data_IF_412748218094
#
_entry.id   IF_412748218094
#
_cell.length_a   1.000
_cell.length_b   1.000
_cell.length_c   1.000
_cell.angle_alpha   90.00
_cell.angle_beta   90.00
_cell.angle_gamma   90.00
#
_symmetry.space_group_name_H-M   'P 1'
#
loop_
_entity.id
_entity.type
_entity.pdbx_description
1 polymer ?
#
# COMPACT_ATOMS: atom_id res chain seq x y z
N UNK A 1 -15.73 -1.73 -7.13
CA UNK A 1 -14.55 -1.88 -8.05
C UNK A 1 -14.53 -2.83 -9.33
N UNK A 2 -14.80 -1.67 -10.56
CA UNK A 2 -15.07 -2.58 -11.35
C UNK A 2 -14.08 -2.41 -12.55
N UNK A 3 -13.06 -1.94 -12.52
CA UNK A 3 -12.12 -2.14 -13.02
C UNK A 3 -11.09 -2.82 -12.24
N UNK A 4 -9.98 -3.96 -12.36
CA UNK A 4 -8.87 -4.28 -12.03
C UNK A 4 -7.47 -3.33 -12.71
N UNK A 5 -6.62 -3.45 -12.35
CA UNK A 5 -5.18 -3.16 -12.30
C UNK A 5 -4.77 -4.61 -13.21
N UNK A 6 -3.77 -4.60 -13.73
CA UNK A 6 -3.16 -6.19 -14.65
C UNK A 6 -2.03 -6.08 -13.60
N UNK A 7 -1.66 -5.51 -13.07
CA UNK A 7 0.17 -5.36 -11.64
C UNK A 7 -0.77 -5.10 -10.78
N UNK A 8 -0.41 -5.85 -9.66
CA UNK A 8 0.05 -5.02 -8.06
C UNK A 8 1.39 -5.56 -7.53
N UNK A 9 1.04 -4.15 -6.62
CA UNK A 9 2.72 -4.46 -5.93
C UNK A 9 2.81 -5.43 -4.28
N UNK A 10 2.98 -6.25 -4.08
CA UNK A 10 2.68 -7.15 -3.05
C UNK A 10 4.24 -7.71 -2.74
N UNK A 11 4.66 -7.72 -1.16
CA UNK A 11 5.57 -8.15 -0.34
C UNK A 11 6.72 -7.98 -1.61
N UNK A 12 7.26 -6.56 -1.55
CA UNK A 12 8.49 -5.96 -2.46
C UNK A 12 8.43 -6.57 -4.02
N UNK A 13 7.44 -7.47 -4.82
CA UNK A 13 7.15 -7.67 -5.66
C UNK A 13 6.41 -7.27 -6.71
N UNK A 14 6.40 -7.21 -8.00
CA UNK A 14 5.00 -7.08 -8.92
C UNK A 14 4.58 -8.17 -9.54
N UNK A 15 3.61 -8.52 -8.99
CA UNK A 15 2.69 -9.79 -9.58
C UNK A 15 1.16 -9.39 -10.34
N UNK A 16 0.72 -10.28 -11.13
CA UNK A 16 -0.45 -10.21 -11.80
C UNK A 16 -1.48 -9.89 -10.80
N UNK A 17 -2.57 -8.92 -10.40
CA UNK A 17 -3.50 -8.75 -9.68
C UNK A 17 -4.20 -9.98 -9.15
N UNK A 18 -4.86 -10.92 -9.86
CA UNK A 18 -5.35 -12.00 -9.63
C UNK A 18 -4.47 -12.87 -8.89
N UNK A 19 -3.40 -12.65 -8.49
CA UNK A 19 -2.48 -14.04 -7.81
C UNK A 19 -2.41 -12.71 -6.11
N UNK A 20 -2.22 -11.39 -5.92
CA UNK A 20 -2.45 -10.90 -4.50
C UNK A 20 -4.04 -11.81 -3.67
N UNK A 21 -3.37 -12.36 -2.84
CA UNK A 21 -4.40 -13.38 -2.43
C UNK A 21 -3.90 -13.25 -0.85
N UNK A 22 -4.76 -12.98 0.06
CA UNK A 22 -4.30 -13.19 1.41
C UNK A 22 -5.43 -14.40 1.97
N UNK A 23 -4.77 -15.56 3.15
CA UNK A 23 -5.45 -16.02 3.68
C UNK A 23 -6.73 -15.85 4.35
N UNK A 24 -7.70 -16.18 4.54
CA UNK A 24 -9.73 -15.99 5.16
C UNK A 24 -8.69 -15.48 6.70
N UNK A 25 -8.35 -16.42 7.19
CA UNK A 25 -7.63 -16.63 8.90
C UNK A 25 -6.54 -14.96 9.31
N UNK A 26 -6.36 -14.44 7.61
CA UNK A 26 -5.85 -13.15 7.85
C UNK A 26 -6.04 -12.38 9.10
N UNK A 27 -5.21 -11.81 10.39
CA UNK A 27 -6.16 -11.17 11.82
C UNK A 27 -5.93 -9.49 10.75
N UNK A 28 -6.08 -8.74 10.16
CA UNK A 28 -6.51 -7.59 9.60
C UNK A 28 -7.91 -7.90 8.87
N UNK A 29 -8.61 -9.05 8.71
CA UNK A 29 -9.82 -9.47 7.88
C UNK A 29 -10.99 -9.56 9.10
N UNK A 30 -9.95 -10.07 10.55
CA UNK A 30 -11.13 -10.26 11.71
C UNK A 30 -10.99 -9.27 12.61
N UNK A 31 -9.98 -8.25 12.84
CA UNK A 31 -9.95 -7.93 13.85
C UNK A 31 -9.47 -6.54 13.72
N UNK A 32 -9.49 -5.71 11.92
CA UNK A 32 -9.31 -4.83 11.77
C UNK A 32 -8.28 -4.05 11.19
N UNK A 33 -7.16 -5.02 12.01
CA UNK A 33 -5.44 -4.22 12.72
C UNK A 33 -4.92 -3.94 10.81
N UNK A 34 -4.91 -3.37 10.66
CA UNK A 34 -3.86 -2.79 9.45
C UNK A 34 -4.05 -1.09 9.60
N UNK A 35 -3.10 -0.72 8.35
CA UNK A 35 -3.09 0.64 8.11
C UNK A 35 -3.25 0.76 6.59
N UNK A 36 -3.71 1.96 5.81
CA UNK A 36 -3.36 2.01 4.65
C UNK A 36 -3.49 3.36 4.45
N UNK A 37 -3.45 3.80 2.86
CA UNK A 37 -3.16 5.31 2.75
C UNK A 37 -4.24 5.61 0.65
N UNK A 38 -4.57 6.64 0.96
CA UNK A 38 -5.26 6.90 -0.21
C UNK A 38 -4.18 7.94 -1.35
N UNK A 39 -3.94 7.46 -2.13
CA UNK A 39 -2.90 8.63 -3.03
C UNK A 39 -3.46 8.51 -3.96
N UNK A 40 -3.30 9.89 -4.91
CA UNK A 40 -3.56 10.14 -6.09
C UNK A 40 -2.79 10.42 -7.14
N UNK A 41 -2.56 9.59 -8.25
CA UNK A 41 -2.12 10.19 -9.35
C UNK A 41 -2.89 11.38 -10.28
N UNK A 42 -2.28 12.36 -10.78
CA UNK A 42 -2.92 12.99 -11.70
C UNK A 42 -1.54 13.20 -13.54
N UNK A 43 -2.48 13.85 -14.35
CA UNK A 43 -2.36 13.99 -15.44
C UNK A 43 -1.55 15.06 -15.42
N UNK A 44 -0.43 15.24 -15.85
CA UNK A 44 0.31 16.57 -16.43
C UNK A 44 0.75 17.24 -17.57
N UNK A 45 1.24 18.61 -17.50
CA UNK A 45 1.87 18.52 -19.11
C UNK A 45 3.35 18.17 -18.93
N UNK A 46 4.27 17.21 -17.80
CA UNK A 46 5.50 16.93 -17.78
C UNK A 46 5.04 15.45 -17.83
N UNK A 47 4.03 14.80 -17.94
CA UNK A 47 3.46 13.69 -17.45
C UNK A 47 2.76 13.66 -15.88
N UNK A 48 2.45 11.91 -15.75
CA UNK A 48 1.90 11.80 -14.42
C UNK A 48 2.27 12.22 -13.41
N UNK A 49 1.92 12.69 -12.60
CA UNK A 49 2.54 12.77 -11.15
C UNK A 49 2.13 12.62 -9.92
N UNK A 50 2.50 11.89 -8.47
CA UNK A 50 1.76 12.00 -7.91
C UNK A 50 1.61 13.19 -6.20
N UNK A 51 0.45 13.02 -6.49
CA UNK A 51 0.44 14.12 -5.31
C UNK A 51 0.38 14.16 -3.89
N UNK A 52 1.18 15.06 -3.18
CA UNK A 52 2.12 14.83 -2.05
C UNK A 52 2.46 13.57 -1.48
N UNK A 53 3.34 12.76 -2.40
CA UNK A 53 3.76 11.18 -2.33
C UNK A 53 4.91 11.02 -0.81
N UNK A 54 5.48 12.25 -0.43
CA UNK A 54 6.50 12.13 0.48
C UNK A 54 5.14 12.07 2.02
N UNK A 55 4.22 13.16 2.25
CA UNK A 55 3.79 13.30 2.84
C UNK A 55 2.94 12.26 3.42
N UNK A 56 2.15 11.57 2.34
CA UNK A 56 1.33 10.25 2.13
C UNK A 56 2.19 8.68 2.70
N UNK A 57 3.51 8.86 2.37
CA UNK A 57 4.45 7.70 2.95
C UNK A 57 4.80 8.40 4.50
N UNK A 58 4.77 9.24 4.76
CA UNK A 58 5.18 9.39 5.99
C UNK A 58 4.08 9.72 7.18
N UNK A 59 2.41 9.68 6.59
CA UNK A 59 1.67 9.09 7.27
C UNK A 59 1.47 8.40 7.67
N UNK A 60 1.33 7.14 6.46
CA UNK A 60 1.05 5.59 6.02
C UNK A 60 2.69 5.05 7.46
N UNK A 61 3.68 5.69 7.60
CA UNK A 61 4.59 4.85 8.70
C UNK A 61 4.36 5.10 9.87
N UNK A 62 4.08 7.02 10.41
CA UNK A 62 3.63 6.97 11.72
C UNK A 62 1.95 5.97 12.13
N UNK A 63 0.95 5.66 10.99
CA UNK A 63 -0.26 5.19 11.52
C UNK A 63 0.84 3.88 11.35
N UNK A 64 1.53 3.31 11.28
CA UNK A 64 1.75 2.11 11.42
C UNK A 64 2.24 1.93 12.46
N UNK A 65 3.14 2.82 13.30
CA UNK A 65 3.97 3.08 14.78
C UNK A 65 2.68 3.35 15.65
N UNK A 66 1.85 3.62 15.36
CA UNK A 66 0.94 4.05 16.07
C UNK A 66 0.36 2.60 16.76
N UNK A 67 0.36 1.26 16.11
CA UNK A 67 -0.17 0.64 15.54
C UNK A 67 0.72 -0.22 15.88
N UNK A 68 2.00 -0.29 16.58
CA UNK A 68 3.35 -0.84 17.01
C UNK A 68 3.17 -1.95 15.64
N UNK A 69 3.10 -1.59 14.23
CA UNK A 69 3.33 -2.31 12.82
C UNK A 69 4.93 -2.62 12.38
N UNK A 70 5.73 -2.06 13.78
CA UNK A 70 6.97 -1.64 13.10
C UNK A 70 7.95 -2.80 12.73
N UNK A 71 7.83 -3.76 12.56
CA UNK A 71 9.02 -4.87 12.10
C UNK A 71 8.88 -4.88 10.91
N UNK A 72 7.80 -4.36 9.95
CA UNK A 72 7.41 -4.78 8.59
C UNK A 72 8.40 -3.72 7.91
N UNK A 73 8.48 -2.65 8.19
CA UNK A 73 9.06 -1.42 7.75
C UNK A 73 10.67 -1.66 6.79
N UNK A 74 11.31 -2.23 7.49
CA UNK A 74 13.13 -2.56 7.30
C UNK A 74 12.63 -3.32 5.83
N UNK A 75 12.17 -4.41 5.49
CA UNK A 75 12.25 -5.37 4.47
C UNK A 75 11.53 -4.72 2.97
N UNK A 76 11.62 -3.05 3.16
CA UNK A 76 11.19 -2.54 1.94
C UNK A 76 12.89 -1.86 1.13
N UNK A 77 13.41 -2.06 0.25
CA UNK A 77 14.68 -2.05 -0.32
C UNK A 77 14.28 -0.47 -0.56
N UNK A 78 15.73 0.56 -0.15
CA UNK A 78 15.44 1.84 -0.53
C UNK A 78 15.22 2.17 -2.55
#
# INVERSE_FOLDING_TARGET
MSEQSEYIWYNSEIIPWNQANIHVMSHVIHYGSGVFEGIKCYDTPSGPAIFRLEDHIVRLYKSAEFYSLDTFIEQVPA
#
